data_IF_643005519570
#
_entry.id   IF_643005519570
#
_cell.length_a   1.000
_cell.length_b   1.000
_cell.length_c   1.000
_cell.angle_alpha   90.00
_cell.angle_beta   90.00
_cell.angle_gamma   90.00
#
_symmetry.space_group_name_H-M   'P 1'
#
loop_
_entity.id
_entity.type
_entity.pdbx_description
1 polymer ?
#
# COMPACT_ATOMS: atom_id res chain seq x y z
N UNK A 1 -2.95 -16.39 35.74
CA UNK A 1 -2.55 -16.81 34.86
C UNK A 1 -3.79 -15.89 33.51
N UNK A 2 -4.95 -15.99 33.57
CA UNK A 2 -6.05 -15.01 32.57
C UNK A 2 -5.29 -13.72 32.22
N UNK A 3 -4.91 -12.77 33.02
CA UNK A 3 -4.38 -11.50 32.45
C UNK A 3 -3.16 -11.47 31.28
N UNK A 4 -2.45 -12.82 31.69
CA UNK A 4 -1.30 -13.20 30.45
C UNK A 4 -1.65 -13.22 29.43
N UNK A 5 -2.57 -13.94 29.29
CA UNK A 5 -3.14 -14.41 27.99
C UNK A 5 -3.92 -13.29 26.83
N UNK A 6 -4.71 -12.31 27.47
CA UNK A 6 -5.27 -11.53 27.19
C UNK A 6 -4.19 -10.21 26.75
N UNK A 7 -3.27 -10.32 27.56
CA UNK A 7 -2.24 -8.86 27.01
C UNK A 7 -1.18 -9.54 25.62
N UNK A 8 -1.47 -10.95 25.79
CA UNK A 8 -0.72 -11.37 24.43
C UNK A 8 -1.73 -11.30 23.18
N UNK A 9 -2.56 -11.93 23.51
CA UNK A 9 -3.89 -11.27 22.34
C UNK A 9 -4.46 -10.20 21.79
N UNK A 10 -4.02 -8.90 22.69
CA UNK A 10 -4.07 -7.79 22.07
C UNK A 10 -2.97 -7.55 21.36
N UNK A 11 -1.79 -7.88 22.04
CA UNK A 11 -0.51 -7.61 21.31
C UNK A 11 -0.46 -8.48 19.93
N UNK A 12 -1.00 -9.75 19.40
CA UNK A 12 -1.29 -10.05 18.36
C UNK A 12 -1.85 -9.28 17.37
N UNK A 13 -2.83 -8.31 17.64
CA UNK A 13 -3.99 -7.95 16.58
C UNK A 13 -3.33 -6.47 16.31
N UNK A 14 -2.34 -6.06 16.97
CA UNK A 14 -1.53 -4.69 16.52
C UNK A 14 -0.83 -4.93 15.03
N UNK A 15 -0.16 -6.65 14.68
CA UNK A 15 0.34 -7.10 13.50
C UNK A 15 -0.90 -7.00 12.27
N UNK A 16 -1.50 -5.83 12.15
CA UNK A 16 -1.74 -5.58 10.78
C UNK A 16 -1.10 -4.31 9.87
N UNK A 17 -1.32 -4.77 8.58
CA UNK A 17 -0.43 -4.24 7.45
C UNK A 17 0.34 -3.12 7.80
N UNK A 18 1.14 -2.64 6.57
CA UNK A 18 2.42 -1.49 6.95
C UNK A 18 1.26 -0.80 7.09
N UNK A 19 1.56 0.52 8.24
CA UNK A 19 0.44 1.64 8.23
C UNK A 19 1.21 3.06 7.55
N UNK A 20 1.11 2.36 6.10
CA UNK A 20 1.25 3.43 4.77
C UNK A 20 0.22 4.64 5.61
N UNK A 21 0.51 5.73 5.60
CA UNK A 21 -0.52 7.15 5.67
C UNK A 21 -0.04 7.93 4.89
N UNK A 22 -1.54 8.19 4.20
CA UNK A 22 -1.07 9.75 3.38
C UNK A 22 -0.08 10.66 2.99
N UNK A 23 0.89 10.57 2.28
CA UNK A 23 1.98 11.68 2.69
C UNK A 23 3.32 10.93 2.98
N UNK A 24 2.88 9.96 3.04
CA UNK A 24 4.34 8.50 3.33
C UNK A 24 5.44 8.70 2.61
N UNK A 25 6.17 9.10 2.70
CA UNK A 25 7.49 8.59 1.65
C UNK A 25 8.41 7.59 1.53
N UNK A 26 7.37 6.38 0.61
CA UNK A 26 8.19 5.19 0.96
C UNK A 26 9.28 4.51 -0.65
N UNK A 27 9.86 3.98 -0.47
CA UNK A 27 10.28 3.42 -1.62
C UNK A 27 8.74 2.77 -2.69
N UNK A 28 9.44 2.49 -3.85
CA UNK A 28 8.37 1.62 -4.62
C UNK A 28 7.47 0.94 -4.44
N UNK A 29 6.13 1.11 -4.18
CA UNK A 29 4.66 0.35 -3.61
C UNK A 29 4.37 -0.41 -5.05
N UNK A 30 4.52 0.22 -6.30
CA UNK A 30 3.66 0.23 -7.05
C UNK A 30 3.22 -1.15 -7.23
N UNK A 31 2.62 -2.26 -7.51
CA UNK A 31 1.67 -3.16 -7.89
C UNK A 31 1.24 -2.81 -8.94
N UNK A 32 1.11 -3.52 -10.07
CA UNK A 32 1.00 -3.93 -11.50
C UNK A 32 -0.49 -3.66 -11.40
N UNK A 33 -1.42 -2.98 -11.72
CA UNK A 33 -3.11 -2.81 -11.75
C UNK A 33 -3.60 -2.92 -13.03
N UNK A 34 -4.57 -3.91 -13.23
CA UNK A 34 -5.29 -4.01 -14.60
C UNK A 34 -6.54 -2.40 -14.70
N UNK A 35 -6.22 -1.46 -15.21
CA UNK A 35 -6.63 -0.41 -15.27
C UNK A 35 -7.44 -0.64 -16.61
N UNK A 36 -8.65 -1.38 -16.56
CA UNK A 36 -9.80 -1.07 -17.79
C UNK A 36 -8.99 -1.70 -19.18
N UNK A 37 -8.92 -2.86 -19.60
CA UNK A 37 -8.10 -3.01 -20.54
C UNK A 37 -7.43 -4.69 -20.74
N UNK A 38 -6.86 -4.75 -21.85
CA UNK A 38 -5.73 -5.81 -21.59
C UNK A 38 -4.37 -5.46 -21.42
N UNK A 39 -3.64 -5.57 -20.08
CA UNK A 39 -2.36 -5.75 -19.98
C UNK A 39 -2.34 -4.91 -17.96
N UNK A 40 -1.09 -4.82 -18.00
CA UNK A 40 -0.71 -4.19 -16.64
C UNK A 40 -0.14 -2.88 -16.79
N UNK A 41 -0.64 -2.09 -15.62
CA UNK A 41 -0.35 -0.65 -15.21
C UNK A 41 0.86 -0.83 -14.47
N UNK A 42 1.75 -0.05 -14.70
CA UNK A 42 2.99 -0.09 -13.57
C UNK A 42 2.78 1.37 -13.43
N UNK A 43 2.73 1.97 -11.99
CA UNK A 43 2.98 3.42 -11.69
C UNK A 43 4.63 3.42 -11.36
N UNK A 44 5.27 2.93 -11.20
CA UNK A 44 7.21 3.14 -11.48
C UNK A 44 7.25 3.68 -12.58
N UNK A 45 6.90 2.83 -13.76
CA UNK A 45 7.52 3.24 -14.98
C UNK A 45 6.09 4.13 -15.51
N UNK A 46 5.14 4.55 -15.42
CA UNK A 46 4.31 5.40 -15.87
C UNK A 46 3.95 6.90 -15.48
N UNK A 47 4.90 6.91 -14.21
CA UNK A 47 4.51 8.19 -12.86
C UNK A 47 5.93 8.76 -12.56
N UNK A 48 6.83 8.64 -13.37
CA UNK A 48 8.35 9.63 -12.74
C UNK A 48 8.81 8.91 -12.00
N UNK A 49 8.75 7.41 -12.13
CA UNK A 49 9.44 7.09 -10.80
C UNK A 49 11.08 7.18 -10.58
N UNK A 50 11.68 7.06 -11.60
CA UNK A 50 13.27 7.01 -11.61
C UNK A 50 13.75 8.36 -11.71
N UNK A 51 12.60 9.23 -11.98
CA UNK A 51 13.05 11.26 -11.71
C UNK A 51 12.78 11.62 -10.46
N UNK A 52 12.08 10.97 -9.58
CA UNK A 52 11.61 11.26 -8.22
C UNK A 52 12.22 10.24 -7.15
N UNK A 53 13.70 9.39 -7.31
CA UNK A 53 14.70 8.90 -7.18
C UNK A 53 14.18 7.60 -6.21
N UNK A 54 12.95 7.21 -6.95
CA UNK A 54 12.60 5.96 -6.53
C UNK A 54 11.40 5.63 -5.11
N UNK A 55 11.31 6.98 -4.97
CA UNK A 55 9.93 6.80 -3.83
C UNK A 55 8.95 7.56 -4.54
N UNK A 56 7.99 7.11 -3.60
CA UNK A 56 6.37 7.93 -4.07
C UNK A 56 5.82 8.59 -2.54
N UNK A 57 4.61 9.40 -2.85
CA UNK A 57 4.01 9.77 -1.76
C UNK A 57 2.68 9.01 -1.54
N UNK A 58 2.43 8.17 -0.86
CA UNK A 58 1.40 7.38 -0.93
C UNK A 58 0.00 8.28 -0.94
N UNK A 59 -0.66 8.10 -1.39
CA UNK A 59 -2.18 8.67 -1.63
C UNK A 59 -3.04 7.63 -1.81
N UNK A 60 -4.45 7.93 -1.53
CA UNK A 60 -5.58 7.09 -1.98
C UNK A 60 -6.28 7.40 -3.17
N UNK A 61 -6.44 6.61 -3.99
CA UNK A 61 -7.48 6.55 -5.62
C UNK A 61 -8.55 5.53 -5.03
N UNK A 62 -9.77 6.63 -5.35
CA UNK A 62 -11.00 5.78 -5.28
C UNK A 62 -10.73 5.06 -6.81
N UNK A 63 -10.44 3.51 -6.88
CA UNK A 63 -11.22 2.97 -8.12
C UNK A 63 -12.60 2.99 -8.51
N UNK A 64 -13.05 3.10 -8.95
CA UNK A 64 -14.35 2.81 -9.58
C UNK A 64 -14.55 1.93 -10.77
N UNK A 65 -14.56 0.66 -10.36
CA UNK A 65 -14.17 -0.68 -11.31
C UNK A 65 -16.08 -0.63 -11.33
N UNK A 66 -16.18 -0.63 -12.90
CA UNK A 66 -17.69 -1.12 -13.55
C UNK A 66 -17.47 -2.85 -14.36
N UNK A 67 -17.75 -3.61 -14.19
CA UNK A 67 -18.01 -4.77 -14.90
C UNK A 67 -18.76 -4.09 -16.10
#
# INVERSE_FOLDING_TARGET
MKNKVLIKLVLCSVLSALPLQVGDVVPDFSVPVCINGTGDFNFYERANGEVNGGNYKVTWLPIFASW
#
